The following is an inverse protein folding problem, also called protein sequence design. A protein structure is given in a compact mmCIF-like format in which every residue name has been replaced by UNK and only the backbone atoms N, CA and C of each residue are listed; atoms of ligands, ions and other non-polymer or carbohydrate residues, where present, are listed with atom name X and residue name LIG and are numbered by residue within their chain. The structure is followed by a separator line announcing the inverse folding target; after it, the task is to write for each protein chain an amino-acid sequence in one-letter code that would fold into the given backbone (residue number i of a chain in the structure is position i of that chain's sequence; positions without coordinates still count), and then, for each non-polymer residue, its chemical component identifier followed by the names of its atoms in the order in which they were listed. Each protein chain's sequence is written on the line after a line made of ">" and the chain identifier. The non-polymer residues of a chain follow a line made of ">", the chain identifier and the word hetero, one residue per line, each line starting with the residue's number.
data_IF_727934750762
#
_entry.id   IF_727934750762
#
_cell.length_a   1.000
_cell.length_b   1.000
_cell.length_c   1.000
_cell.angle_alpha   90.00
_cell.angle_beta   90.00
_cell.angle_gamma   90.00
#
_symmetry.space_group_name_H-M   'P 1'
#
loop_
_entity.id
_entity.type
_entity.pdbx_description
1 polymer ?
#
# COMPACT_ATOMS: atom_id res chain seq x y z
N UNK A 1 13.15 1.35 -23.20
CA UNK A 1 13.61 1.15 -22.30
C UNK A 1 13.35 1.83 -21.46
N UNK A 2 13.66 2.65 -21.37
CA UNK A 2 13.23 4.19 -20.24
C UNK A 2 11.25 4.28 -19.53
N UNK A 3 10.90 3.90 -21.38
CA UNK A 3 9.64 4.51 -20.83
C UNK A 3 8.55 3.03 -20.65
N UNK A 4 9.12 1.77 -20.35
CA UNK A 4 8.46 0.93 -19.64
C UNK A 4 8.71 0.60 -18.45
N UNK A 5 9.71 0.90 -17.96
CA UNK A 5 9.91 1.29 -16.56
C UNK A 5 9.30 2.41 -15.66
N UNK A 6 9.24 3.28 -16.62
CA UNK A 6 8.68 4.69 -16.24
C UNK A 6 7.54 3.96 -16.36
N UNK A 7 6.43 3.55 -17.54
CA UNK A 7 5.11 3.20 -17.46
C UNK A 7 4.83 2.35 -16.29
N UNK A 8 5.53 1.41 -15.79
CA UNK A 8 5.22 0.48 -14.46
C UNK A 8 5.13 1.43 -13.34
N UNK A 9 6.06 2.23 -13.08
CA UNK A 9 6.05 3.11 -12.41
C UNK A 9 5.07 3.78 -11.41
N UNK A 10 4.35 4.30 -12.73
CA UNK A 10 3.01 4.96 -12.96
C UNK A 10 2.11 4.01 -12.95
N UNK A 11 1.98 3.29 -13.15
CA UNK A 11 0.89 2.40 -12.76
C UNK A 11 1.27 1.94 -11.61
N UNK A 12 2.09 1.51 -11.30
CA UNK A 12 2.04 1.07 -9.55
C UNK A 12 1.57 2.63 -9.16
N UNK A 13 2.12 3.66 -8.71
CA UNK A 13 1.32 4.66 -8.19
C UNK A 13 -0.16 4.51 -8.40
N UNK A 14 -0.59 4.92 -9.03
CA UNK A 14 -1.94 5.21 -9.51
C UNK A 14 -2.76 4.30 -8.99
N UNK A 15 -2.43 3.18 -9.23
CA UNK A 15 -3.15 1.97 -8.54
C UNK A 15 -2.88 1.82 -7.02
N UNK A 16 -1.52 2.14 -6.28
CA UNK A 16 -1.63 1.85 -5.28
C UNK A 16 -2.03 2.78 -4.20
N UNK A 17 -2.19 4.11 -5.04
CA UNK A 17 -2.49 5.47 -4.61
C UNK A 17 -4.22 4.59 -4.55
N UNK A 18 -4.94 4.54 -5.10
CA UNK A 18 -6.62 3.56 -4.70
C UNK A 18 -6.57 2.73 -4.09
N UNK A 19 -5.91 1.64 -3.96
CA UNK A 19 -5.75 0.57 -2.72
C UNK A 19 -5.63 1.33 -1.03
N UNK A 20 -4.71 2.22 -1.25
CA UNK A 20 -4.24 3.39 -0.35
C UNK A 20 -5.23 4.06 0.60
N UNK A 21 -6.47 5.09 -0.55
CA UNK A 21 -6.95 5.41 -0.70
C UNK A 21 -8.93 4.68 0.44
N UNK A 22 -8.84 3.35 -0.44
CA UNK A 22 -10.06 2.83 -0.24
C UNK A 22 -9.60 1.88 1.45
N UNK A 23 -8.64 1.29 1.32
CA UNK A 23 -8.38 1.10 3.29
C UNK A 23 -8.23 1.93 3.66
N UNK A 24 -7.90 3.34 3.84
CA UNK A 24 -7.79 4.31 4.72
C UNK A 24 -9.02 4.93 4.96
N UNK A 25 -10.10 5.02 3.72
CA UNK A 25 -11.96 5.03 4.45
C UNK A 25 -12.18 3.87 5.25
N UNK A 26 -11.64 2.60 4.72
CA UNK A 26 -12.72 1.52 5.48
C UNK A 26 -12.21 1.60 6.52
N UNK A 27 -10.84 1.84 7.07
CA UNK A 27 -10.15 1.76 8.55
C UNK A 27 -11.10 3.09 9.20
N UNK A 28 -11.08 4.10 8.43
CA UNK A 28 -11.40 5.70 9.49
C UNK A 28 -12.74 5.08 9.82
N UNK A 29 -13.82 4.26 8.49
CA UNK A 29 -15.23 4.15 9.07
C UNK A 29 -14.97 3.11 10.29
N UNK A 30 -14.13 1.93 10.20
CA UNK A 30 -14.56 0.75 11.50
C UNK A 30 -13.99 1.63 12.58
N UNK A 31 -13.28 2.57 12.80
CA UNK A 31 -12.63 3.13 13.95
C UNK A 31 -13.06 4.71 14.42
N UNK A 32 -14.20 4.91 13.76
CA UNK A 32 -15.18 6.18 13.68
C UNK A 32 -15.67 6.30 15.65
N UNK A 33 -16.56 5.35 15.48
CA UNK A 33 -17.19 5.35 16.72
C UNK A 33 -16.30 4.52 17.88
N UNK A 34 -15.44 3.90 17.88
CA UNK A 34 -14.72 3.43 19.07
C UNK A 34 -13.79 4.68 20.18
N UNK A 35 -14.17 4.54 21.35
CA UNK A 35 -13.55 5.19 22.30
C UNK A 35 -12.23 4.95 22.38
N UNK A 36 -10.82 5.79 22.12
CA UNK A 36 -9.91 5.49 22.34
C UNK A 36 -9.39 4.63 23.94
N UNK A 37 -10.25 5.22 24.80
CA UNK A 37 -9.41 5.33 26.35
C UNK A 37 -9.82 3.60 26.63
N UNK A 38 -11.07 3.64 26.10
CA UNK A 38 -11.58 1.57 26.20
C UNK A 38 -11.39 0.58 25.40
N UNK A 39 -11.39 1.18 23.88
CA UNK A 39 -11.41 0.52 22.80
C UNK A 39 -9.85 0.39 22.23
N UNK A 40 -8.54 1.03 23.02
CA UNK A 40 -7.09 0.85 22.34
C UNK A 40 -6.98 -0.78 21.85
N UNK A 41 -7.42 -1.65 21.77
CA UNK A 41 -6.78 -2.98 21.50
C UNK A 41 -8.04 -3.46 20.24
N UNK A 42 -9.46 -2.74 20.27
CA UNK A 42 -9.75 -2.70 18.90
C UNK A 42 -9.44 -2.11 18.04
N UNK A 43 -8.99 -0.84 18.67
CA UNK A 43 -8.20 0.25 17.50
C UNK A 43 -6.70 -0.29 16.71
N UNK A 44 -5.95 -1.01 17.73
CA UNK A 44 -5.04 -1.59 17.32
C UNK A 44 -5.00 -2.56 16.36
N UNK A 45 -5.52 -3.00 16.36
CA UNK A 45 -6.47 -4.42 15.80
C UNK A 45 -6.92 -4.34 14.12
N UNK A 46 -8.05 -3.14 14.41
CA UNK A 46 -8.49 -2.44 12.89
C UNK A 46 -6.80 -2.39 12.21
N UNK A 47 -5.88 -1.24 13.00
CA UNK A 47 -5.13 -1.03 12.45
C UNK A 47 -4.27 -2.08 11.39
N UNK A 48 -3.83 -2.92 12.30
CA UNK A 48 -2.44 -4.20 11.88
C UNK A 48 -3.02 -4.87 10.93
N UNK A 49 -4.77 -5.30 11.18
CA UNK A 49 -5.66 -5.78 9.71
C UNK A 49 -5.45 -5.09 8.65
N UNK A 50 -5.57 -3.74 8.27
CA UNK A 50 -5.34 -2.76 7.40
C UNK A 50 -4.06 -2.55 6.85
N UNK A 51 -3.09 -2.39 7.51
CA UNK A 51 -1.86 -1.97 7.01
C UNK A 51 -1.22 -3.64 6.55
N UNK A 52 -1.75 -5.07 7.37
CA UNK A 52 -1.01 -6.40 6.68
C UNK A 52 -2.46 -6.19 5.36
N UNK A 53 -3.01 -5.75 5.01
CA UNK A 53 -3.63 -5.86 4.04
C UNK A 53 -3.05 -4.96 2.84
N UNK A 54 -2.76 -3.85 3.61
CA UNK A 54 -2.34 -2.62 2.37
C UNK A 54 -1.13 -3.28 1.89
N UNK A 55 -0.60 -4.03 2.68
CA UNK A 55 1.45 -4.50 2.21
C UNK A 55 1.17 -5.67 1.51
N UNK A 56 0.06 -6.67 1.59
CA UNK A 56 -0.17 -7.46 0.81
C UNK A 56 -0.81 -6.93 -0.61
N UNK A 57 -1.71 -5.85 -0.36
CA UNK A 57 -1.92 -5.22 -1.77
C UNK A 57 -1.26 -4.95 -2.66
N UNK A 58 -0.48 -4.67 -2.05
CA UNK A 58 1.17 -3.61 -2.57
C UNK A 58 2.15 -4.66 -3.09
N UNK A 59 1.89 -5.70 -2.63
CA UNK A 59 3.33 -6.52 -3.06
C UNK A 59 2.80 -7.63 -4.38
N UNK A 60 1.19 -7.97 -3.75
CA UNK A 60 0.60 -8.54 -5.27
C UNK A 60 0.79 -8.02 -6.50
N UNK A 61 0.81 -6.24 -6.29
CA UNK A 61 0.49 -4.79 -7.06
C UNK A 61 2.27 -5.15 -7.97
N UNK A 62 3.12 -5.15 -7.03
CA UNK A 62 4.53 -4.87 -7.65
C UNK A 62 4.44 -6.25 -8.18
N UNK A 63 4.36 -7.97 -7.81
CA UNK A 63 4.34 -9.27 -8.23
C UNK A 63 4.17 -9.31 -9.98
N UNK A 64 2.30 -8.59 -10.06
CA UNK A 64 1.45 -8.53 -11.04
C UNK A 64 2.34 -7.41 -12.44
N UNK A 65 2.99 -6.32 -11.55
CA UNK A 65 3.42 -5.15 -12.32
C UNK A 65 4.51 -6.22 -13.27
N UNK A 66 5.71 -6.12 -11.77
CA UNK A 66 6.88 -6.85 -12.64
C UNK A 66 6.61 -7.88 -13.55
N UNK A 67 5.62 -9.12 -13.63
CA UNK A 67 5.42 -10.19 -14.32
C UNK A 67 5.30 -9.36 -15.70
N UNK A 68 3.96 -8.28 -16.07
CA UNK A 68 3.65 -7.92 -17.01
C UNK A 68 4.50 -7.07 -17.37
N UNK A 69 5.44 -6.52 -17.11
CA UNK A 69 7.15 -5.88 -17.63
C UNK A 69 8.57 -6.48 -18.30
N UNK A 70 8.02 -7.66 -17.07
CA UNK A 70 9.18 -8.53 -17.42
C UNK A 70 9.45 -9.48 -18.57
N UNK A 71 8.53 -9.69 -18.87
CA UNK A 71 7.81 -10.15 -20.47
C UNK A 71 8.29 -9.43 -21.77
N UNK A 72 8.36 -7.88 -21.41
CA UNK A 72 9.10 -7.15 -22.12
C UNK A 72 10.53 -6.42 -22.52
N UNK A 73 11.20 -7.03 -21.53
CA UNK A 73 12.57 -6.52 -21.24
C UNK A 73 13.53 -6.32 -20.31
N UNK A 74 14.20 -7.67 -19.36
CA UNK A 74 14.83 -7.35 -18.32
C UNK A 74 14.88 -6.33 -17.31
N UNK A 75 13.75 -6.35 -16.67
CA UNK A 75 13.43 -5.16 -15.52
C UNK A 75 13.97 -5.41 -14.71
N UNK A 76 15.28 -5.92 -13.93
CA UNK A 76 15.70 -6.46 -12.06
C UNK A 76 15.17 -5.43 -11.86
N UNK A 77 15.71 -3.86 -11.92
CA UNK A 77 15.44 -2.91 -11.20
C UNK A 77 14.19 -2.20 -10.79
N UNK A 78 13.17 -3.32 -11.35
CA UNK A 78 11.81 -2.57 -10.34
C UNK A 78 11.40 -3.09 -9.46
N UNK A 79 12.33 -4.37 -8.89
CA UNK A 79 11.81 -5.01 -7.80
C UNK A 79 11.96 -3.80 -6.45
N UNK A 80 13.33 -3.24 -6.32
CA UNK A 80 13.93 -2.32 -5.14
C UNK A 80 13.29 -1.29 -5.32
N UNK A 81 12.82 -0.87 -6.45
CA UNK A 81 11.83 0.54 -6.50
C UNK A 81 10.15 0.14 -5.86
N UNK A 82 9.79 -0.99 -5.97
CA UNK A 82 8.21 -1.00 -5.49
C UNK A 82 8.64 -1.29 -4.62
N UNK A 83 9.34 -1.92 -3.89
CA UNK A 83 9.46 -2.33 -2.31
C UNK A 83 9.72 -0.91 -1.87
N UNK A 84 10.63 0.13 -2.41
CA UNK A 84 10.94 1.37 -1.70
C UNK A 84 9.63 2.00 -1.41
N UNK A 85 9.43 2.02 -2.75
CA UNK A 85 7.61 2.50 -2.50
C UNK A 85 6.24 1.91 -1.91
N UNK A 86 6.53 0.66 -2.06
CA UNK A 86 5.82 -0.15 -0.78
C UNK A 86 5.74 1.05 0.86
N UNK A 87 7.16 0.43 1.06
CA UNK A 87 7.43 1.28 2.49
C UNK A 87 7.26 2.57 2.92
N UNK A 88 7.09 3.48 1.85
CA UNK A 88 6.64 4.95 2.03
C UNK A 88 5.30 4.78 2.13
N UNK A 89 4.63 3.92 1.34
CA UNK A 89 2.91 3.65 1.27
C UNK A 89 2.36 3.45 2.85
N UNK A 90 3.32 2.04 3.26
CA UNK A 90 2.87 2.06 4.25
C UNK A 90 3.37 2.81 5.93
N UNK A 91 4.58 3.51 5.87
CA UNK A 91 4.87 4.39 6.85
C UNK A 91 3.53 5.52 7.21
N UNK A 92 3.24 6.08 5.19
CA UNK A 92 2.11 7.09 5.67
C UNK A 92 1.28 6.41 6.04
N UNK A 93 0.09 5.51 5.88
CA UNK A 93 -0.58 4.74 6.27
C UNK A 93 -0.57 4.79 7.53
N UNK A 94 1.04 3.91 8.59
CA UNK A 94 0.71 4.00 9.88
C UNK A 94 0.66 5.50 10.84
N UNK A 95 1.40 6.43 9.75
CA UNK A 95 1.31 7.64 10.16
C UNK A 95 0.21 8.75 10.34
N UNK A 96 -0.41 7.98 9.33
CA UNK A 96 -2.08 8.91 8.99
C UNK A 96 -3.41 8.40 9.96
N UNK A 97 -3.19 6.62 10.41
CA UNK A 97 -3.52 5.96 11.39
C UNK A 97 -3.62 6.99 12.72
N UNK A 98 -2.27 7.06 13.27
CA UNK A 98 -2.00 7.47 14.48
C UNK A 98 -2.66 9.02 14.86
N UNK A 99 -2.99 9.19 13.81
CA UNK A 99 -3.39 10.51 13.89
C UNK A 99 -5.20 10.84 14.20
N UNK A 100 -5.52 9.46 14.34
CA UNK A 100 -7.20 8.98 15.07
C UNK A 100 -7.22 8.67 16.52
#
# INVERSE_FOLDING_TARGET
>A
MENDKEKAIVEFNNRGSKIFQQLYEQFSLSVQTLNRDHDDNVFQLQANKHLSTLDRRLNWLATELIGKYRVLNRIDSLNPIFNDRIKIMLREFHQKIRLF
#
